data_IF_325354258060
#
_entry.id   IF_325354258060
#
_cell.length_a   1.000
_cell.length_b   1.000
_cell.length_c   1.000
_cell.angle_alpha   90.00
_cell.angle_beta   90.00
_cell.angle_gamma   90.00
#
_symmetry.space_group_name_H-M   'P 1'
#
loop_
_entity.id
_entity.type
_entity.pdbx_description
1 polymer ?
#
# COMPACT_ATOMS: atom_id res chain seq x y z
N UNK A 1 26.48 -27.47 1.84
CA UNK A 1 26.74 -26.87 2.99
C UNK A 1 25.25 -26.86 3.78
N UNK A 2 24.93 -26.85 4.82
CA UNK A 2 23.49 -26.38 5.07
C UNK A 2 23.37 -24.93 5.07
N UNK A 3 22.94 -23.84 4.51
CA UNK A 3 22.24 -22.64 5.38
C UNK A 3 21.95 -22.37 6.52
N UNK A 4 22.79 -21.78 7.74
CA UNK A 4 22.08 -21.72 8.90
C UNK A 4 20.96 -20.36 8.96
N UNK A 5 20.24 -20.58 9.70
CA UNK A 5 18.60 -19.74 9.67
C UNK A 5 19.52 -18.83 11.22
N UNK A 6 19.74 -17.84 10.92
CA UNK A 6 19.98 -16.85 11.65
C UNK A 6 18.51 -16.07 11.97
N UNK A 7 18.10 -16.15 13.62
CA UNK A 7 17.17 -15.94 14.33
C UNK A 7 17.79 -14.53 14.80
N UNK A 8 17.75 -13.46 13.95
CA UNK A 8 17.74 -11.44 14.31
C UNK A 8 16.76 -11.11 15.28
N UNK A 9 17.07 -11.67 16.84
CA UNK A 9 16.36 -10.58 17.55
C UNK A 9 17.19 -9.31 18.16
N UNK A 10 16.57 -8.30 17.78
CA UNK A 10 17.92 -7.27 18.58
C UNK A 10 17.88 -5.94 17.42
N UNK A 11 18.58 -5.09 17.94
CA UNK A 11 18.93 -4.10 17.14
C UNK A 11 20.56 -4.44 16.30
N UNK A 12 20.81 -5.31 16.83
CA UNK A 12 22.14 -5.91 16.31
C UNK A 12 22.64 -6.29 14.89
N UNK A 13 21.23 -6.85 14.52
CA UNK A 13 21.16 -7.50 13.44
C UNK A 13 21.22 -6.90 12.30
N UNK A 14 20.92 -5.14 12.79
CA UNK A 14 20.78 -4.14 11.11
C UNK A 14 22.71 -3.59 10.65
N UNK A 15 23.44 -3.63 11.93
CA UNK A 15 24.81 -2.94 11.40
C UNK A 15 25.12 -4.29 10.31
N UNK A 16 24.67 -5.54 10.44
CA UNK A 16 25.85 -6.39 9.49
C UNK A 16 24.93 -6.82 8.19
N UNK A 17 23.78 -5.92 8.16
CA UNK A 17 22.98 -5.77 6.92
C UNK A 17 23.75 -4.80 5.85
N UNK A 18 23.97 -3.75 6.53
CA UNK A 18 24.67 -2.74 6.29
C UNK A 18 26.64 -3.05 5.60
N UNK A 19 26.90 -3.85 6.63
CA UNK A 19 28.09 -4.31 5.36
C UNK A 19 28.19 -5.24 4.71
N UNK A 20 26.91 -6.07 4.55
CA UNK A 20 26.89 -6.69 3.24
C UNK A 20 26.37 -5.97 1.57
N UNK A 21 26.12 -4.51 2.12
CA UNK A 21 25.78 -3.59 1.09
C UNK A 21 27.02 -2.91 0.78
N UNK A 22 28.08 -2.96 1.93
CA UNK A 22 29.73 -2.33 1.51
C UNK A 22 30.22 -2.87 0.65
N UNK A 23 30.70 -4.25 0.94
CA UNK A 23 30.96 -5.32 0.37
C UNK A 23 30.73 -5.26 -1.20
N UNK A 24 29.83 -4.61 -1.82
CA UNK A 24 29.43 -4.23 -3.64
C UNK A 24 29.88 -3.15 -3.74
N UNK A 25 30.41 -2.12 -3.44
CA UNK A 25 31.27 -0.70 -4.22
C UNK A 25 30.08 -0.09 -4.63
N UNK A 26 28.50 -0.21 -3.89
CA UNK A 26 27.82 1.22 -4.12
C UNK A 26 27.89 2.66 -3.28
N UNK A 27 29.12 2.89 -2.32
CA UNK A 27 28.72 3.37 -1.38
C UNK A 27 29.94 4.32 -1.25
N UNK A 28 29.16 5.69 -1.79
CA UNK A 28 30.33 7.00 -1.46
C UNK A 28 29.70 7.37 -0.43
N UNK A 29 30.07 8.40 0.28
CA UNK A 29 30.20 8.67 1.87
C UNK A 29 29.01 9.48 2.13
N UNK A 30 28.12 10.29 1.56
CA UNK A 30 27.22 10.81 0.74
C UNK A 30 25.82 10.09 1.80
N UNK A 31 26.03 8.86 0.81
CA UNK A 31 24.61 7.94 0.75
C UNK A 31 24.89 7.29 1.90
N UNK A 32 25.65 7.37 2.62
CA UNK A 32 25.33 6.79 4.20
C UNK A 32 24.61 7.83 4.97
N UNK A 33 24.96 8.81 5.01
CA UNK A 33 23.77 9.99 5.50
C UNK A 33 22.91 10.30 4.62
N UNK A 34 22.65 10.09 3.43
CA UNK A 34 21.04 9.52 3.12
C UNK A 34 20.60 8.51 3.85
N UNK A 35 21.06 7.71 3.74
CA UNK A 35 20.17 6.14 4.42
C UNK A 35 19.93 6.07 6.03
N UNK A 36 20.58 7.44 6.66
CA UNK A 36 20.16 7.57 7.97
C UNK A 36 19.04 8.29 8.15
N UNK A 37 19.00 9.20 7.00
CA UNK A 37 17.91 10.06 7.24
C UNK A 37 16.65 9.16 6.74
N UNK A 38 16.79 7.98 5.73
CA UNK A 38 15.86 7.14 5.63
C UNK A 38 15.39 6.01 6.00
N UNK A 39 15.38 5.98 7.40
CA UNK A 39 15.21 4.88 8.24
C UNK A 39 14.37 4.45 7.91
N UNK A 40 13.79 2.91 7.55
CA UNK A 40 13.00 2.50 7.29
C UNK A 40 12.28 1.71 8.52
N UNK A 41 12.84 2.11 9.53
CA UNK A 41 12.08 1.12 11.04
C UNK A 41 11.02 2.54 11.62
N UNK A 42 11.32 3.54 10.66
CA UNK A 42 10.62 4.68 11.38
C UNK A 42 9.10 4.56 11.34
N UNK A 43 8.96 4.58 12.97
CA UNK A 43 7.04 4.56 13.25
C UNK A 43 6.58 5.30 12.39
N UNK A 44 5.31 4.13 11.26
CA UNK A 44 4.61 5.08 10.52
C UNK A 44 3.37 6.63 10.99
N UNK A 45 3.31 6.16 12.20
CA UNK A 45 2.44 7.18 13.18
C UNK A 45 3.31 8.65 13.19
N UNK A 46 4.54 8.66 13.39
CA UNK A 46 5.16 9.53 13.33
C UNK A 46 6.35 10.25 12.24
N UNK A 47 5.97 9.68 11.68
CA UNK A 47 6.15 10.00 9.65
C UNK A 47 6.10 11.42 9.63
N UNK A 48 5.39 12.85 10.20
CA UNK A 48 4.76 13.65 10.58
C UNK A 48 5.72 14.36 11.01
N UNK A 49 6.49 13.81 12.19
CA UNK A 49 7.22 14.30 13.63
C UNK A 49 8.75 14.53 13.15
N UNK A 50 8.84 13.08 12.12
CA UNK A 50 10.46 12.99 11.86
C UNK A 50 10.56 14.12 11.19
N UNK A 51 9.39 14.25 9.95
CA UNK A 51 9.53 14.91 8.97
C UNK A 51 9.43 16.93 9.00
N UNK A 52 8.85 16.98 10.18
CA UNK A 52 8.53 18.74 10.17
C UNK A 52 9.65 19.87 10.44
N UNK A 53 11.01 19.18 10.49
CA UNK A 53 12.11 20.18 10.63
C UNK A 53 13.06 20.29 9.25
N UNK A 54 12.39 19.49 8.58
CA UNK A 54 13.21 19.31 6.99
C UNK A 54 12.41 20.41 5.95
N UNK A 55 13.33 20.67 4.96
CA UNK A 55 12.56 21.54 4.33
C UNK A 55 12.48 20.48 3.18
N UNK A 56 10.94 21.10 2.29
CA UNK A 56 10.54 20.11 1.20
C UNK A 56 9.00 20.02 1.38
N UNK A 57 8.59 19.41 0.34
CA UNK A 57 7.46 19.27 -0.50
C UNK A 57 6.73 17.78 1.08
N UNK A 58 5.71 17.58 1.16
CA UNK A 58 4.75 15.96 1.68
C UNK A 58 3.99 16.00 0.63
N UNK A 59 2.67 16.87 0.95
CA UNK A 59 1.76 15.86 -0.11
C UNK A 59 1.20 17.17 -0.88
N UNK A 60 0.23 17.05 -1.72
CA UNK A 60 -0.34 17.86 -2.60
C UNK A 60 -1.51 17.59 -3.24
N UNK A 61 -2.56 18.06 -3.22
CA UNK A 61 -3.92 17.81 -3.85
C UNK A 61 -4.42 19.25 -4.61
N UNK A 62 -5.72 19.22 -5.28
CA UNK A 62 -6.28 20.44 -6.04
C UNK A 62 -6.31 21.37 -4.92
N UNK A 63 -6.47 21.03 -3.82
CA UNK A 63 -6.64 22.05 -2.84
C UNK A 63 -5.52 23.01 -2.02
N UNK A 64 -4.53 22.64 -2.42
CA UNK A 64 -2.72 22.93 -2.17
C UNK A 64 -1.79 21.88 -1.94
N UNK A 65 -1.07 22.69 -1.25
CA UNK A 65 0.18 21.78 -1.31
C UNK A 65 0.47 22.11 0.46
N UNK A 66 1.22 20.68 0.73
CA UNK A 66 1.78 21.13 2.52
C UNK A 66 3.27 20.46 1.89
N UNK A 67 4.27 21.47 2.38
CA UNK A 67 5.26 20.94 2.94
C UNK A 67 5.51 20.29 4.38
N UNK A 68 6.60 19.34 4.74
CA UNK A 68 6.71 19.21 5.77
C UNK A 68 6.35 19.78 7.09
N UNK A 69 6.34 20.82 7.36
CA UNK A 69 6.02 21.65 9.02
C UNK A 69 4.50 21.98 8.74
N UNK A 70 3.76 22.22 7.62
CA UNK A 70 2.63 22.34 7.36
C UNK A 70 2.07 21.00 7.48
N UNK A 71 2.19 19.78 6.74
CA UNK A 71 1.89 18.60 7.15
C UNK A 71 1.84 18.51 8.52
N UNK A 72 2.82 18.54 9.31
CA UNK A 72 3.22 18.09 10.67
C UNK A 72 1.66 18.79 11.65
N UNK A 73 1.51 20.32 11.40
CA UNK A 73 0.43 20.95 11.90
C UNK A 73 -0.77 20.77 11.50
N UNK A 74 -0.46 20.31 10.12
CA UNK A 74 -2.10 19.55 9.94
C UNK A 74 -2.85 18.61 10.74
N UNK A 75 -1.39 17.90 10.40
CA UNK A 75 -1.94 16.49 11.50
C UNK A 75 -2.48 16.44 13.39
N UNK A 76 -1.66 17.72 13.98
CA UNK A 76 -1.50 18.39 15.04
C UNK A 76 -3.10 18.86 15.32
N UNK A 77 -3.56 19.57 14.24
CA UNK A 77 -4.84 20.31 14.31
C UNK A 77 -6.06 19.18 14.40
N UNK A 78 -5.74 18.29 13.15
CA UNK A 78 -7.02 17.05 13.14
C UNK A 78 -7.18 16.48 14.24
N UNK A 79 -5.52 16.19 14.90
CA UNK A 79 -5.80 15.25 16.24
C UNK A 79 -6.52 15.95 17.60
N UNK A 80 -5.84 17.04 17.45
CA UNK A 80 -6.37 17.86 18.23
C UNK A 80 -8.30 17.64 18.56
N UNK A 81 -8.77 18.46 16.74
CA UNK A 81 -10.46 17.86 16.66
C UNK A 81 -10.62 16.88 17.18
N UNK A 82 -10.42 15.47 16.95
CA UNK A 82 -10.41 14.29 17.23
C UNK A 82 -10.82 14.03 18.51
N UNK A 83 -9.64 14.77 19.53
CA UNK A 83 -9.72 14.56 20.92
C UNK A 83 -11.10 15.56 21.31
N UNK A 84 -11.14 16.36 21.01
CA UNK A 84 -11.83 16.97 21.32
C UNK A 84 -13.60 16.30 21.05
N UNK A 85 -13.65 15.78 20.12
CA UNK A 85 -14.54 14.79 19.75
C UNK A 85 -15.16 13.47 21.30
N UNK A 86 -14.03 13.30 21.37
CA UNK A 86 -13.97 12.08 22.77
C UNK A 86 -13.49 11.11 21.83
N UNK A 87 -12.54 11.03 21.00
CA UNK A 87 -11.86 9.75 20.41
C UNK A 87 -10.45 9.42 20.92
N UNK A 88 -10.34 8.33 21.48
CA UNK A 88 -8.64 7.93 22.07
C UNK A 88 -8.26 6.34 21.52
N UNK A 89 -7.47 6.63 22.51
CA UNK A 89 -6.41 5.44 21.86
C UNK A 89 -7.25 3.73 21.69
N UNK A 90 -7.17 3.12 20.39
CA UNK A 90 -8.21 2.12 19.92
C UNK A 90 -9.42 2.51 19.47
N UNK A 91 -10.46 3.44 19.24
CA UNK A 91 -11.44 4.12 18.95
C UNK A 91 -11.07 3.45 17.43
N UNK A 92 -11.97 3.51 16.27
CA UNK A 92 -11.77 3.43 15.09
C UNK A 92 -12.75 5.20 14.26
N UNK A 93 -11.94 5.94 13.20
CA UNK A 93 -12.65 6.82 12.76
C UNK A 93 -12.18 6.15 10.99
N UNK A 94 -13.53 6.75 10.97
CA UNK A 94 -13.57 7.00 9.07
C UNK A 94 -13.35 8.20 8.42
N UNK A 95 -13.32 7.86 7.14
CA UNK A 95 -13.67 8.44 6.14
C UNK A 95 -13.68 8.31 4.91
N UNK A 96 -14.88 9.52 4.80
CA UNK A 96 -15.75 8.66 3.51
C UNK A 96 -15.69 9.96 2.28
N UNK A 97 -14.46 9.82 1.75
CA UNK A 97 -13.73 11.51 0.64
C UNK A 97 -13.16 10.66 0.03
N UNK A 98 -13.87 11.23 -1.57
CA UNK A 98 -12.99 11.04 -2.73
C UNK A 98 -11.39 11.33 -2.31
N UNK A 99 -10.33 11.31 -2.72
CA UNK A 99 -8.75 11.30 -2.81
C UNK A 99 -8.50 12.91 -2.80
N UNK A 100 -7.82 12.90 -1.31
CA UNK A 100 -7.30 14.80 -1.41
C UNK A 100 -6.50 13.86 -0.01
N UNK A 101 -5.89 15.45 0.35
CA UNK A 101 -4.93 15.43 1.37
C UNK A 101 -5.09 15.07 2.90
N UNK A 102 -6.47 16.14 2.90
CA UNK A 102 -6.89 15.90 3.86
C UNK A 102 -7.58 14.74 4.68
N UNK A 103 -7.96 13.71 3.64
CA UNK A 103 -7.99 11.93 4.17
C UNK A 103 -6.68 11.61 4.57
N UNK A 104 -5.22 11.69 4.06
CA UNK A 104 -4.45 10.99 4.09
C UNK A 104 -3.52 12.12 5.86
N UNK A 105 -4.04 13.07 5.99
CA UNK A 105 -3.82 14.20 7.15
C UNK A 105 -4.87 13.46 8.42
N UNK A 106 -5.93 12.65 7.58
CA UNK A 106 -6.98 12.33 8.84
C UNK A 106 -6.13 10.81 9.44
N UNK A 107 -5.70 10.17 8.46
CA UNK A 107 -5.31 9.07 8.71
C UNK A 107 -3.82 9.40 9.82
N UNK A 108 -3.51 9.82 9.90
CA UNK A 108 -2.17 10.13 10.36
C UNK A 108 -2.59 10.77 11.47
N UNK A 109 -3.41 11.82 11.80
CA UNK A 109 -4.22 12.40 12.87
C UNK A 109 -4.73 11.02 13.93
N UNK A 110 -5.69 10.31 13.11
CA UNK A 110 -5.85 8.87 13.96
C UNK A 110 -4.57 8.30 14.42
N UNK A 111 -3.75 8.05 14.01
CA UNK A 111 -2.29 7.37 14.36
C UNK A 111 -1.85 8.22 15.66
N UNK A 112 -2.01 9.58 16.02
CA UNK A 112 -1.57 10.54 16.60
C UNK A 112 -1.71 10.12 17.59
N UNK A 113 -3.09 10.06 17.74
CA UNK A 113 -3.81 9.82 19.11
C UNK A 113 -4.15 8.23 19.76
N UNK A 114 -3.70 7.16 18.46
CA UNK A 114 -3.39 5.76 19.08
C UNK A 114 -4.73 4.67 18.15
N UNK A 115 -5.51 5.86 17.71
CA UNK A 115 -6.79 4.99 17.10
C UNK A 115 -6.62 4.46 15.27
N UNK A 116 -7.23 3.36 15.01
CA UNK A 116 -7.70 3.14 13.47
C UNK A 116 -8.34 3.98 12.74
N UNK A 117 -7.20 4.00 11.33
CA UNK A 117 -8.22 4.64 10.09
C UNK A 117 -9.01 3.39 9.65
N UNK A 118 -10.22 3.88 8.94
CA UNK A 118 -11.00 2.62 8.14
C UNK A 118 -11.61 3.61 6.67
N UNK A 119 -10.47 3.90 5.72
CA UNK A 119 -10.82 4.87 4.56
C UNK A 119 -12.37 3.94 4.17
N UNK A 120 -13.33 4.66 3.83
CA UNK A 120 -14.57 4.01 3.33
C UNK A 120 -14.73 4.81 1.55
N UNK A 121 -15.00 3.66 0.78
CA UNK A 121 -15.17 4.20 -1.00
C UNK A 121 -16.22 5.39 -1.01
N UNK A 122 -16.00 6.47 -1.34
CA UNK A 122 -17.47 7.61 -1.57
C UNK A 122 -18.22 7.08 -2.49
N UNK A 123 -18.08 6.08 -3.50
CA UNK A 123 -19.09 5.63 -4.31
C UNK A 123 -20.40 4.49 -3.57
N UNK A 124 -20.07 4.30 -2.02
CA UNK A 124 -20.79 3.10 -2.12
C UNK A 124 -22.06 3.70 -1.45
N UNK A 125 -23.54 2.61 -1.79
CA UNK A 125 -24.57 2.95 -1.34
C UNK A 125 -24.48 3.53 0.46
N UNK A 126 -25.62 3.66 0.95
CA UNK A 126 -25.88 4.29 1.99
C UNK A 126 -25.54 2.59 3.32
N UNK A 127 -26.52 1.82 2.19
CA UNK A 127 -26.83 0.28 3.01
C UNK A 127 -25.08 -0.38 3.27
N UNK A 128 -24.53 -0.14 1.70
CA UNK A 128 -22.93 -0.50 1.58
C UNK A 128 -21.64 0.50 2.77
N UNK A 129 -21.84 1.41 3.15
CA UNK A 129 -21.24 2.04 4.01
C UNK A 129 -21.34 1.96 5.16
N UNK A 130 -22.78 1.91 5.44
CA UNK A 130 -23.39 1.39 7.10
C UNK A 130 -22.62 0.61 7.23
N UNK A 131 -22.50 -0.69 6.67
CA UNK A 131 -22.58 -2.12 6.58
C UNK A 131 -20.12 -1.86 7.37
N UNK A 132 -19.73 -1.25 6.72
CA UNK A 132 -18.32 -0.60 7.10
C UNK A 132 -18.48 0.18 8.30
N UNK A 133 -19.04 1.11 8.69
CA UNK A 133 -19.19 1.92 9.51
C UNK A 133 -19.43 1.22 11.09
N UNK A 134 -20.51 0.11 10.74
CA UNK A 134 -20.85 -0.31 12.04
C UNK A 134 -20.19 -1.81 12.28
N UNK A 135 -19.78 -2.24 11.16
CA UNK A 135 -18.61 -3.52 11.62
C UNK A 135 -17.61 -2.96 12.30
N UNK A 136 -16.87 -1.50 11.94
CA UNK A 136 -15.73 -1.54 12.66
C UNK A 136 -15.95 -0.56 13.83
N UNK A 137 -17.01 -0.01 13.85
CA UNK A 137 -17.84 0.75 15.11
C UNK A 137 -16.46 2.17 15.18
N UNK A 138 -16.99 2.50 13.77
CA UNK A 138 -16.38 4.07 13.89
C UNK A 138 -17.09 5.06 14.76
N UNK A 139 -15.96 5.73 15.00
CA UNK A 139 -16.88 6.67 16.21
C UNK A 139 -17.52 7.55 15.49
N UNK A 140 -16.72 8.67 14.32
CA UNK A 140 -17.17 9.11 13.61
C UNK A 140 -17.01 8.69 12.11
N UNK A 141 -17.32 10.04 11.25
CA UNK A 141 -16.69 9.58 9.91
C UNK A 141 -16.59 11.25 9.28
N UNK A 142 -15.55 11.32 8.89
CA UNK A 142 -15.20 12.14 8.06
C UNK A 142 -15.47 12.80 6.58
N UNK A 143 -16.81 13.80 6.31
CA UNK A 143 -17.45 13.26 5.07
C UNK A 143 -17.27 15.11 4.30
N UNK A 144 -17.75 15.18 2.82
CA UNK A 144 -17.67 15.72 2.17
C UNK A 144 -19.25 16.06 2.05
N UNK A 145 -19.65 17.55 1.16
CA UNK A 145 -21.06 17.80 0.92
C UNK A 145 -21.64 15.96 0.23
N UNK A 146 -21.38 15.35 -0.50
CA UNK A 146 -21.75 14.06 -1.52
C UNK A 146 -21.88 12.91 0.22
N UNK A 147 -20.84 13.01 0.27
CA UNK A 147 -21.26 11.84 0.96
C UNK A 147 -21.73 11.60 2.56
N UNK A 148 -21.73 12.84 3.08
CA UNK A 148 -22.82 13.67 4.25
C UNK A 148 -24.10 13.58 3.55
N UNK A 149 -24.68 13.58 2.81
CA UNK A 149 -25.90 13.39 2.14
C UNK A 149 -26.41 11.94 2.01
N UNK A 150 -25.09 11.09 1.35
CA UNK A 150 -25.64 9.72 1.18
C UNK A 150 -26.15 8.77 2.71
N UNK A 151 -25.01 9.66 3.89
CA UNK A 151 -25.31 9.45 5.12
C UNK A 151 -26.45 9.54 6.01
N UNK A 152 -27.10 10.42 5.42
CA UNK A 152 -27.70 11.60 6.24
C UNK A 152 -28.96 11.23 7.11
N UNK A 153 -29.32 10.01 6.77
CA UNK A 153 -30.56 9.07 7.91
C UNK A 153 -29.26 7.90 8.72
N UNK A 154 -27.99 8.17 8.60
CA UNK A 154 -27.39 7.22 9.50
C UNK A 154 -26.88 7.80 10.74
N UNK A 155 -26.97 6.91 11.69
CA UNK A 155 -26.41 7.95 13.18
C UNK A 155 -25.52 8.24 13.82
N UNK A 156 -24.18 7.60 12.71
CA UNK A 156 -22.98 7.74 13.42
C UNK A 156 -22.63 9.48 12.71
N UNK A 157 -21.96 10.22 13.99
CA UNK A 157 -21.73 11.45 14.09
C UNK A 157 -20.74 11.90 12.58
N UNK A 158 -21.04 12.70 11.93
CA UNK A 158 -20.47 13.28 10.99
C UNK A 158 -19.56 14.64 11.20
N UNK A 159 -18.15 14.59 10.38
CA UNK A 159 -17.48 15.35 10.78
C UNK A 159 -16.88 16.09 9.28
N UNK A 160 -17.54 17.58 8.92
CA UNK A 160 -16.97 17.88 7.61
C UNK A 160 -15.98 18.47 7.54
N UNK A 161 -15.30 17.86 6.40
CA UNK A 161 -14.05 17.71 6.07
C UNK A 161 -13.32 19.30 5.75
N UNK A 162 -14.51 20.24 5.00
CA UNK A 162 -14.21 21.66 5.08
C UNK A 162 -14.10 22.32 6.22
N UNK A 163 -14.61 21.90 7.55
CA UNK A 163 -14.72 22.47 8.89
C UNK A 163 -13.31 22.06 9.57
N UNK A 164 -12.52 21.02 9.57
CA UNK A 164 -11.21 21.29 9.54
C UNK A 164 -10.05 22.00 9.20
N UNK A 165 -9.53 22.25 10.07
CA UNK A 165 -8.39 23.24 10.40
C UNK A 165 -7.33 22.40 10.15
N UNK A 166 -6.40 23.21 9.56
CA UNK A 166 -4.82 22.87 9.16
C UNK A 166 -3.62 23.34 9.81
N UNK A 167 -4.25 24.69 10.86
CA UNK A 167 -3.19 25.13 11.18
C UNK A 167 -3.11 24.82 12.88
N UNK A 168 -2.27 23.77 13.21
CA UNK A 168 -2.22 23.05 14.34
C UNK A 168 -0.55 23.71 15.04
N UNK A 169 -0.36 23.53 16.64
CA UNK A 169 0.81 23.08 16.87
C UNK A 169 1.91 22.28 16.42
N UNK A 170 2.56 22.75 16.42
CA UNK A 170 4.55 22.13 15.88
C UNK A 170 4.64 20.45 17.42
N UNK A 171 4.41 19.47 16.47
CA UNK A 171 4.61 18.09 17.31
C UNK A 171 5.57 18.62 17.98
N UNK A 172 5.54 17.68 19.40
CA UNK A 172 6.45 17.81 20.51
C UNK A 172 6.44 16.70 20.97
N UNK A 173 6.03 15.55 20.42
CA UNK A 173 6.07 14.42 21.27
C UNK A 173 5.93 13.33 20.42
N UNK A 174 6.32 11.64 20.36
CA UNK A 174 5.91 10.58 19.59
C UNK A 174 4.34 10.45 19.27
N UNK A 175 3.74 10.01 18.64
CA UNK A 175 2.50 9.29 18.62
C UNK A 175 2.39 8.22 19.41
N UNK A 176 0.98 8.43 20.30
CA UNK A 176 0.66 7.29 21.07
C UNK A 176 0.40 5.98 20.58
N UNK A 177 0.01 5.76 19.21
CA UNK A 177 -0.04 4.66 18.14
C UNK A 177 1.34 3.58 18.76
N UNK A 178 1.28 2.22 18.95
CA UNK A 178 1.84 1.67 19.20
C UNK A 178 2.10 0.38 18.59
N UNK A 179 2.99 -0.63 18.23
CA UNK A 179 3.16 -1.41 17.32
C UNK A 179 2.11 -2.49 16.55
N UNK A 180 1.35 -2.59 17.82
CA UNK A 180 0.73 -3.84 18.10
C UNK A 180 -0.71 -3.15 17.82
N UNK A 181 -0.98 -1.94 18.35
CA UNK A 181 -2.34 -1.07 17.63
C UNK A 181 -2.78 -1.48 16.27
N UNK A 182 -3.72 -1.47 15.71
CA UNK A 182 -4.57 -1.34 14.75
C UNK A 182 -4.14 0.04 14.23
N UNK A 183 -3.74 0.06 12.90
CA UNK A 183 -3.40 0.92 12.08
C UNK A 183 -4.91 1.27 11.36
N UNK A 184 -4.96 0.58 10.71
CA UNK A 184 -5.95 0.47 9.49
C UNK A 184 -6.86 -0.44 9.18
N UNK A 185 -8.28 -0.74 8.86
CA UNK A 185 -9.10 -1.67 8.50
C UNK A 185 -9.55 -1.30 7.14
N UNK A 186 -9.35 -2.15 6.05
CA UNK A 186 -9.36 -2.04 5.08
C UNK A 186 -10.51 -3.46 4.65
N UNK A 187 -11.46 -2.35 3.82
CA UNK A 187 -12.37 -3.68 3.53
C UNK A 187 -12.43 -4.26 2.73
N UNK A 188 -12.35 -5.04 2.38
CA UNK A 188 -12.36 -5.58 1.12
C UNK A 188 -14.03 -7.01 0.46
N UNK A 189 -13.88 -7.11 -0.65
CA UNK A 189 -15.23 -8.09 -1.31
C UNK A 189 -14.22 -8.88 -1.17
N UNK A 190 -14.92 -10.26 -0.41
CA UNK A 190 -14.99 -11.63 -0.39
C UNK A 190 -15.27 -12.33 -1.51
N UNK A 191 -14.79 -13.52 -1.75
CA UNK A 191 -15.71 -13.55 -2.93
C UNK A 191 -17.37 -14.91 -2.46
N UNK A 192 -17.61 -14.21 -1.15
CA UNK A 192 -19.12 -15.00 -0.64
C UNK A 192 -19.22 -14.28 0.66
N UNK A 193 -20.03 -13.49 0.35
CA UNK A 193 -20.56 -12.37 1.36
C UNK A 193 -20.35 -11.10 1.65
N UNK A 194 -20.33 -10.20 2.74
CA UNK A 194 -20.21 -8.62 2.62
C UNK A 194 -18.92 -8.70 3.22
N UNK A 195 -18.41 -7.39 2.82
CA UNK A 195 -16.75 -7.55 2.66
C UNK A 195 -16.34 -7.15 4.18
N UNK A 196 -15.32 -7.67 4.39
CA UNK A 196 -14.65 -7.98 5.47
C UNK A 196 -13.60 -7.21 5.88
N UNK A 197 -13.22 -6.69 7.02
CA UNK A 197 -12.27 -5.58 7.16
C UNK A 197 -11.05 -5.96 7.77
N UNK A 198 -9.76 -6.06 6.45
CA UNK A 198 -8.21 -6.66 7.36
C UNK A 198 -7.77 -5.72 8.35
N UNK A 199 -7.42 -6.55 9.18
CA UNK A 199 -6.96 -5.74 10.42
C UNK A 199 -4.97 -5.85 10.13
N UNK A 200 -4.80 -4.27 9.90
CA UNK A 200 -3.33 -4.15 9.53
C UNK A 200 -2.99 -3.18 10.54
N UNK A 201 -2.10 -3.96 11.22
CA UNK A 201 -1.50 -3.02 12.39
C UNK A 201 -0.16 -2.36 12.56
N UNK A 202 0.35 -1.27 13.35
CA UNK A 202 1.74 -0.62 12.61
C UNK A 202 2.70 -1.29 12.10
N UNK A 203 3.02 -2.46 13.18
CA UNK A 203 4.24 -3.51 13.01
C UNK A 203 3.89 -3.95 11.52
N UNK A 204 2.81 -4.22 11.04
CA UNK A 204 2.48 -4.47 9.40
C UNK A 204 2.50 -3.44 8.20
N UNK A 205 1.78 -2.36 8.81
CA UNK A 205 2.25 -1.22 7.81
C UNK A 205 4.30 -0.80 8.03
N UNK A 206 4.82 -0.49 8.97
CA UNK A 206 6.08 -0.43 9.19
C UNK A 206 6.53 -1.30 8.04
N UNK A 207 6.96 -2.86 8.19
CA UNK A 207 7.56 -4.03 7.66
C UNK A 207 7.09 -3.66 6.22
N UNK A 208 6.17 -3.50 5.70
CA UNK A 208 5.74 -3.27 4.47
C UNK A 208 6.51 -1.86 3.95
N UNK A 209 6.56 -1.03 4.88
CA UNK A 209 7.46 0.46 4.06
C UNK A 209 8.79 -0.01 3.98
N UNK A 210 9.37 -1.06 4.63
CA UNK A 210 10.61 -1.12 5.16
C UNK A 210 11.40 -2.31 3.75
N UNK A 211 10.07 -2.91 3.43
CA UNK A 211 10.35 -3.89 2.09
C UNK A 211 9.81 -3.38 0.78
N UNK A 212 9.42 -2.25 0.74
CA UNK A 212 9.35 -1.80 -0.01
C UNK A 212 10.53 -0.55 -0.35
N UNK A 213 10.47 0.29 0.65
CA UNK A 213 11.94 1.04 0.56
C UNK A 213 13.81 0.36 -0.15
N UNK A 214 13.13 -1.15 0.75
CA UNK A 214 14.62 -1.77 0.14
C UNK A 214 14.44 -2.35 -0.99
N UNK A 215 13.20 -3.35 -1.10
CA UNK A 215 13.10 -3.26 -3.13
C UNK A 215 13.07 -2.26 -4.21
N UNK A 216 12.77 -1.33 -3.71
CA UNK A 216 12.65 -0.22 -4.69
C UNK A 216 13.76 0.97 -4.62
N UNK A 217 14.89 0.84 -3.73
CA UNK A 217 15.66 1.51 -3.34
C UNK A 217 15.44 3.63 -3.24
N UNK A 218 14.16 3.27 -2.09
CA UNK A 218 13.40 4.95 -1.93
C UNK A 218 14.42 5.69 -2.02
N UNK A 219 14.59 7.02 -2.34
CA UNK A 219 15.41 8.25 -1.64
C UNK A 219 14.16 9.18 -1.63
N UNK A 220 14.86 10.50 -0.98
CA UNK A 220 14.21 11.48 -0.47
C UNK A 220 13.70 12.22 -1.55
N UNK A 221 14.12 12.16 -2.49
CA UNK A 221 14.05 12.32 -4.23
C UNK A 221 12.49 11.65 -4.50
N UNK A 222 11.87 10.91 -4.22
CA UNK A 222 10.96 10.22 -5.09
C UNK A 222 9.54 10.97 -4.66
N UNK A 223 8.62 10.81 -5.62
CA UNK A 223 7.63 11.83 -6.08
C UNK A 223 6.49 11.10 -6.49
N UNK A 224 5.82 10.56 -5.73
CA UNK A 224 4.59 9.93 -6.36
C UNK A 224 3.21 10.70 -7.12
N UNK A 225 3.00 10.00 -8.18
CA UNK A 225 1.81 10.53 -8.64
C UNK A 225 0.59 9.68 -8.59
N UNK A 226 -0.03 9.72 -6.80
CA UNK A 226 -1.44 8.74 -6.56
C UNK A 226 -2.69 9.26 -7.78
N UNK A 227 -2.67 8.16 -8.17
CA UNK A 227 -3.90 8.06 -9.48
C UNK A 227 -5.16 7.04 -8.67
N UNK A 228 -4.62 5.92 -8.04
CA UNK A 228 -5.35 5.05 -7.47
C UNK A 228 -6.27 5.36 -6.50
N UNK A 229 -7.38 4.97 -5.78
CA UNK A 229 -8.17 5.24 -4.78
C UNK A 229 -7.85 5.11 -3.82
N UNK A 230 -7.74 6.00 -2.91
CA UNK A 230 -7.41 5.96 -1.11
C UNK A 230 -7.87 5.19 -0.34
N UNK A 231 -9.07 4.70 -0.68
CA UNK A 231 -9.58 3.44 0.03
C UNK A 231 -8.94 1.68 -0.50
N UNK A 232 -8.39 2.10 -1.07
CA UNK A 232 -7.37 0.83 -1.22
C UNK A 232 -6.01 1.05 -0.82
N UNK A 233 -5.55 -0.12 -0.24
CA UNK A 233 -4.03 -0.66 0.63
C UNK A 233 -3.15 -0.34 -0.39
N UNK A 234 -2.95 -0.55 -1.90
CA UNK A 234 -1.70 0.04 -2.60
C UNK A 234 -1.62 1.56 -2.98
N UNK A 235 -3.13 2.07 -2.82
CA UNK A 235 -2.97 3.54 -2.82
C UNK A 235 -2.02 4.38 -1.52
N UNK A 236 -2.64 4.16 -0.73
CA UNK A 236 -1.91 4.02 0.77
C UNK A 236 -0.60 3.70 1.22
N UNK A 237 0.14 2.54 -0.02
CA UNK A 237 0.74 2.37 0.97
C UNK A 237 2.04 2.58 -0.30
N UNK A 238 1.75 2.60 -0.95
CA UNK A 238 2.77 2.36 -2.47
C UNK A 238 2.43 4.11 -2.74
N UNK A 239 1.35 4.67 -2.51
CA UNK A 239 1.31 6.39 -3.31
C UNK A 239 1.64 7.34 -1.89
N UNK A 240 1.63 6.89 -0.91
CA UNK A 240 1.62 7.88 -0.21
C UNK A 240 2.49 7.39 0.85
N UNK A 241 2.44 6.17 1.89
CA UNK A 241 3.41 6.11 2.88
C UNK A 241 4.79 5.52 2.11
N UNK A 242 4.81 4.88 1.55
CA UNK A 242 6.05 4.20 1.29
C UNK A 242 7.18 5.82 0.32
N UNK A 243 6.63 7.22 -0.25
CA UNK A 243 7.72 7.72 -0.38
C UNK A 243 7.59 9.09 0.90
N UNK A 244 6.94 9.33 1.35
CA UNK A 244 6.80 9.82 3.09
C UNK A 244 7.56 9.24 3.94
N UNK A 245 7.47 7.78 4.09
CA UNK A 245 8.24 7.16 4.67
C UNK A 245 9.80 7.67 4.72
N UNK A 246 10.15 7.63 3.34
CA UNK A 246 11.66 7.50 2.55
C UNK A 246 12.10 9.39 2.64
N UNK A 247 11.23 10.28 3.01
CA UNK A 247 12.03 11.60 2.74
C UNK A 247 11.17 12.48 1.66
N UNK A 248 10.79 11.46 0.70
CA UNK A 248 10.09 11.98 -0.65
C UNK A 248 8.41 12.82 -0.25
N UNK A 249 7.49 12.31 -1.42
CA UNK A 249 6.42 13.34 -1.63
C UNK A 249 5.28 12.80 -2.51
N UNK A 250 4.34 12.80 -2.23
CA UNK A 250 3.35 12.53 -3.07
C UNK A 250 2.25 13.58 -3.44
N UNK A 251 1.90 13.39 -4.74
CA UNK A 251 1.10 14.75 -5.09
C UNK A 251 -0.49 13.54 -5.43
N UNK A 252 -1.93 13.70 -5.05
CA UNK A 252 -2.94 13.08 -4.68
C UNK A 252 -3.80 13.15 -6.19
N UNK A 253 -4.22 13.07 -6.89
CA UNK A 253 -5.04 13.19 -7.90
C UNK A 253 -6.62 12.77 -7.73
N UNK A 254 -7.62 13.18 -7.50
CA UNK A 254 -8.74 13.23 -7.34
C UNK A 254 -8.92 11.96 -8.11
N UNK A 255 -8.81 11.61 -9.03
CA UNK A 255 -8.87 10.70 -10.69
C UNK A 255 -8.06 11.02 -11.85
N UNK A 256 -8.23 9.66 -12.37
CA UNK A 256 -7.35 10.05 -13.38
C UNK A 256 -7.81 10.58 -14.75
N UNK A 257 -7.54 11.03 -15.16
CA UNK A 257 -7.92 11.69 -16.33
C UNK A 257 -6.61 11.47 -17.33
N UNK A 258 -7.34 10.21 -18.36
CA UNK A 258 -6.12 10.11 -19.61
C UNK A 258 -5.76 11.34 -20.09
N UNK A 259 -6.97 12.46 -20.51
CA UNK A 259 -6.23 13.53 -21.47
C UNK A 259 -5.26 14.81 -20.41
N UNK A 260 -5.20 14.36 -19.07
CA UNK A 260 -4.38 15.53 -18.81
C UNK A 260 -3.18 14.93 -18.08
N UNK A 261 -3.13 13.49 -17.74
CA UNK A 261 -2.42 12.26 -16.98
C UNK A 261 -1.01 12.74 -17.01
N UNK A 262 -0.61 12.58 -18.27
CA UNK A 262 0.97 12.67 -18.68
C UNK A 262 1.50 14.32 -18.19
N UNK A 263 0.06 15.18 -18.70
CA UNK A 263 0.94 16.44 -18.07
C UNK A 263 1.12 17.07 -16.85
N UNK A 264 0.15 15.78 -16.43
CA UNK A 264 0.05 16.35 -14.60
C UNK A 264 1.46 15.15 -14.01
N UNK A 265 2.25 13.93 -15.03
CA UNK A 265 3.27 13.77 -14.89
C UNK A 265 4.43 14.84 -14.70
N UNK A 266 4.32 15.34 -15.95
CA UNK A 266 5.55 15.94 -16.14
C UNK A 266 5.60 17.36 -14.83
N UNK A 267 4.16 18.12 -15.05
CA UNK A 267 3.66 19.52 -14.29
C UNK A 267 4.76 19.33 -12.61
N UNK A 268 3.90 17.74 -12.18
CA UNK A 268 4.52 17.69 -11.20
C UNK A 268 5.81 16.86 -10.83
N UNK A 269 6.27 16.57 -11.51
CA UNK A 269 8.20 16.43 -11.11
C UNK A 269 7.92 14.33 -10.82
N UNK A 270 6.73 14.32 -11.30
CA UNK A 270 6.96 12.18 -10.41
C UNK A 270 7.84 11.52 -10.97
N UNK A 271 8.18 10.87 -9.77
CA UNK A 271 9.50 9.62 -10.51
C UNK A 271 8.40 8.43 -10.64
N UNK A 272 7.34 8.03 -10.34
CA UNK A 272 6.92 6.83 -10.38
C UNK A 272 5.56 7.40 -9.89
N UNK A 273 4.59 6.12 -10.42
CA UNK A 273 3.13 5.91 -10.14
C UNK A 273 2.67 4.99 -10.20
N UNK A 274 2.25 4.01 -9.86
CA UNK A 274 1.22 2.79 -9.17
C UNK A 274 -0.23 3.03 -10.03
N UNK A 275 -0.56 1.80 -11.15
CA UNK A 275 -1.36 1.46 -11.90
C UNK A 275 -2.13 0.34 -12.16
N UNK A 276 -3.47 0.41 -12.21
CA UNK A 276 -4.04 -1.34 -12.43
C UNK A 276 -4.01 -1.04 -13.96
N UNK A 277 -4.10 -2.74 -14.94
CA UNK A 277 -3.47 -2.61 -15.75
C UNK A 277 -4.63 -1.52 -16.94
N UNK A 278 -6.04 -1.69 -16.36
CA UNK A 278 -6.54 -0.88 -17.10
C UNK A 278 -6.37 0.42 -17.53
N UNK A 279 -5.49 1.20 -16.29
CA UNK A 279 -5.23 2.74 -16.75
C UNK A 279 -3.72 2.42 -17.88
N UNK A 280 -3.22 1.34 -17.85
CA UNK A 280 -1.71 1.09 -18.71
C UNK A 280 -2.76 0.85 -20.30
N UNK A 281 -3.95 0.53 -20.21
CA UNK A 281 -4.43 0.27 -21.86
C UNK A 281 -4.48 1.54 -22.20
N UNK A 282 -5.59 2.52 -21.29
CA UNK A 282 -5.48 3.78 -21.69
C UNK A 282 -4.49 4.47 -22.06
N UNK A 283 -3.44 4.25 -21.13
CA UNK A 283 -2.29 5.20 -22.05
C UNK A 283 -1.77 4.73 -23.22
N UNK A 284 -1.94 3.27 -23.21
CA UNK A 284 -1.26 2.69 -24.50
C UNK A 284 -2.06 2.90 -25.87
N UNK A 285 -3.38 3.47 -25.70
CA UNK A 285 -4.29 4.09 -26.55
C UNK A 285 -4.07 5.05 -26.84
N UNK A 286 -2.63 5.86 -26.17
CA UNK A 286 -2.84 7.79 -26.33
C UNK A 286 -2.57 7.49 -27.93
N UNK A 287 -2.82 8.58 -29.00
CA UNK A 287 -2.63 9.55 -29.90
C UNK A 287 -0.72 9.41 -30.17
N UNK A 288 -0.43 8.74 -31.46
CA UNK A 288 1.18 8.35 -31.46
C UNK A 288 1.77 9.89 -31.18
N UNK A 289 0.90 10.86 -31.57
CA UNK A 289 1.76 12.37 -31.34
C UNK A 289 1.98 12.94 -29.88
N UNK A 290 1.20 11.75 -28.96
CA UNK A 290 1.68 12.36 -27.57
C UNK A 290 2.41 11.70 -27.11
N UNK A 291 3.74 12.51 -27.53
CA UNK A 291 5.15 12.35 -26.54
C UNK A 291 5.48 13.14 -25.11
N UNK A 292 4.90 12.51 -24.45
CA UNK A 292 5.80 13.41 -23.11
C UNK A 292 6.94 13.14 -22.54
N UNK A 293 7.15 14.23 -21.84
CA UNK A 293 8.42 14.26 -21.36
C UNK A 293 8.91 13.59 -20.25
N UNK A 294 9.17 13.02 -20.04
CA UNK A 294 9.00 11.72 -18.98
C UNK A 294 10.31 12.18 -18.31
N UNK A 295 10.81 13.25 -18.18
CA UNK A 295 12.32 13.24 -18.17
C UNK A 295 12.86 12.86 -16.28
N UNK A 296 11.43 12.92 -15.13
CA UNK A 296 12.24 12.31 -13.81
C UNK A 296 11.26 11.35 -13.81
N UNK A 297 10.85 10.49 -14.56
CA UNK A 297 9.72 9.17 -14.24
C UNK A 297 10.12 8.39 -14.47
N UNK A 298 10.97 7.80 -12.86
CA UNK A 298 11.98 6.39 -13.44
C UNK A 298 11.31 5.16 -13.78
N UNK A 299 10.21 4.53 -13.51
CA UNK A 299 9.77 3.55 -13.11
C UNK A 299 7.93 3.69 -12.81
N UNK A 300 7.23 2.43 -13.35
CA UNK A 300 5.87 2.35 -13.21
C UNK A 300 5.60 0.87 -12.46
N UNK A 301 4.41 1.18 -11.79
CA UNK A 301 4.44 0.09 -11.10
C UNK A 301 2.78 -1.21 -11.57
N UNK A 302 2.89 -1.88 -11.86
CA UNK A 302 1.09 -2.42 -12.07
C UNK A 302 0.73 -3.65 -11.28
N UNK A 303 -0.38 -3.60 -10.39
CA UNK A 303 -0.78 -4.45 -9.51
C UNK A 303 -2.01 -4.85 -9.70
N UNK A 304 -2.92 -5.53 -8.73
CA UNK A 304 -4.17 -5.89 -8.64
C UNK A 304 -4.33 -6.21 -9.61
N UNK A 305 -4.44 -6.72 -10.81
CA UNK A 305 -4.94 -7.85 -11.78
C UNK A 305 -4.05 -8.43 -12.25
N UNK A 306 -3.96 -8.93 -13.49
CA UNK A 306 -2.81 -9.78 -14.58
C UNK A 306 -2.62 -8.80 -15.44
N UNK A 307 -1.61 -8.20 -15.80
CA UNK A 307 -0.96 -7.40 -16.96
C UNK A 307 -0.75 -8.10 -18.38
N UNK A 308 -1.21 -8.07 -19.32
CA UNK A 308 -1.08 -8.78 -20.53
C UNK A 308 0.37 -8.54 -20.61
N UNK A 309 1.29 -9.56 -21.37
CA UNK A 309 2.77 -9.10 -21.45
C UNK A 309 2.91 -8.28 -22.88
N UNK A 310 1.76 -8.02 -23.42
CA UNK A 310 1.65 -7.10 -24.67
C UNK A 310 1.90 -5.86 -24.12
N UNK A 311 1.12 -5.44 -22.92
CA UNK A 311 0.92 -4.41 -22.73
C UNK A 311 1.75 -3.93 -22.04
N UNK A 312 2.60 -4.49 -21.60
CA UNK A 312 4.08 -3.96 -21.26
C UNK A 312 5.11 -4.01 -21.92
N UNK A 313 5.03 -4.64 -23.40
CA UNK A 313 6.35 -4.16 -24.53
C UNK A 313 6.04 -2.86 -25.12
N UNK A 314 4.10 -3.38 -25.04
CA UNK A 314 3.66 -1.85 -25.78
C UNK A 314 4.15 -0.32 -25.15
N UNK A 315 4.10 -0.70 -23.71
CA UNK A 315 4.08 0.91 -23.13
C UNK A 315 5.80 1.01 -22.79
N UNK A 316 6.71 0.41 -22.48
CA UNK A 316 8.00 0.37 -22.02
C UNK A 316 8.49 0.74 -23.90
N UNK A 317 8.34 0.21 -24.99
CA UNK A 317 8.76 0.59 -25.95
C UNK A 317 8.08 2.32 -26.56
N UNK A 318 6.78 2.29 -25.97
CA UNK A 318 6.33 3.57 -26.26
C UNK A 318 6.88 5.03 -24.97
N UNK A 319 7.10 4.74 -24.09
CA UNK A 319 7.38 5.53 -23.13
C UNK A 319 8.55 5.51 -22.25
N UNK A 320 9.36 4.53 -23.17
CA UNK A 320 11.09 3.97 -22.72
C UNK A 320 10.86 4.13 -20.76
N UNK A 321 9.67 3.83 -19.96
CA UNK A 321 9.86 3.77 -18.93
C UNK A 321 9.77 2.16 -18.18
N UNK A 322 10.34 1.92 -17.37
CA UNK A 322 10.02 0.75 -16.93
C UNK A 322 8.82 0.29 -16.17
N UNK A 323 8.41 -0.89 -16.59
CA UNK A 323 7.09 -1.23 -16.35
C UNK A 323 6.96 -2.17 -15.33
N UNK A 324 6.99 -2.28 -13.65
CA UNK A 324 6.88 -3.27 -12.59
C UNK A 324 5.96 -3.81 -12.32
N UNK A 325 5.42 -5.26 -13.02
CA UNK A 325 4.49 -5.90 -12.29
C UNK A 325 4.64 -6.71 -11.30
N UNK A 326 3.83 -6.35 -10.39
CA UNK A 326 3.69 -6.91 -8.62
C UNK A 326 2.52 -8.00 -8.46
N UNK A 327 2.62 -8.49 -7.35
CA UNK A 327 1.23 -9.15 -6.67
C UNK A 327 1.64 -8.91 -5.39
N UNK A 328 0.28 -8.96 -5.15
CA UNK A 328 -0.20 -8.88 -3.64
C UNK A 328 -1.72 -8.86 -3.40
N UNK A 329 -2.22 -8.83 -1.57
CA UNK A 329 -3.58 -8.37 -1.47
C UNK A 329 -3.12 -7.66 -0.35
N UNK A 330 -4.71 -7.22 -0.06
CA UNK A 330 -4.77 -6.09 1.23
C UNK A 330 -4.29 -7.08 2.33
N UNK A 331 -4.34 -8.33 2.65
CA UNK A 331 -4.14 -9.57 3.71
C UNK A 331 -2.59 -9.72 3.87
N UNK A 332 -2.00 -9.21 2.77
CA UNK A 332 -0.42 -9.02 2.88
C UNK A 332 0.13 -7.27 3.15
N UNK A 333 -0.35 -6.95 3.11
CA UNK A 333 -0.34 -5.20 3.25
C UNK A 333 0.68 -4.58 2.10
N UNK A 334 -0.35 -4.73 0.88
CA UNK A 334 -0.21 -4.78 -0.42
C UNK A 334 1.00 -5.38 -1.40
N UNK A 335 1.96 -5.74 -1.01
CA UNK A 335 3.04 -6.60 -1.37
C UNK A 335 2.90 -8.10 -0.80
N UNK A 336 3.68 -8.98 -2.03
CA UNK A 336 4.03 -10.21 -1.94
C UNK A 336 5.75 -10.40 -2.51
N UNK A 337 5.06 -9.94 -4.05
CA UNK A 337 6.06 -10.33 -5.22
C UNK A 337 6.19 -9.07 -5.93
N UNK A 338 7.34 -8.58 -6.49
CA UNK A 338 7.55 -7.60 -7.49
C UNK A 338 8.51 -7.98 -8.57
N UNK A 339 8.36 -7.69 -10.03
CA UNK A 339 9.72 -8.08 -10.64
C UNK A 339 10.44 -7.04 -10.49
N UNK A 340 11.98 -7.58 -10.71
CA UNK A 340 12.79 -6.31 -10.23
C UNK A 340 13.04 -5.26 -11.09
N UNK A 341 13.13 -4.11 -10.32
CA UNK A 341 13.70 -2.52 -11.29
C UNK A 341 15.10 -3.01 -11.59
N UNK A 342 15.92 -3.02 -10.99
CA UNK A 342 17.24 -3.22 -11.49
C UNK A 342 17.84 -5.02 -11.70
N UNK A 343 17.26 -5.77 -12.32
CA UNK A 343 17.40 -7.39 -12.38
C UNK A 343 16.53 -7.75 -14.14
N UNK A 344 16.45 -9.11 -14.53
CA UNK A 344 15.67 -8.96 -14.91
C UNK A 344 14.37 -9.28 -14.85
N UNK A 345 13.27 -8.31 -15.76
CA UNK A 345 11.52 -8.57 -16.00
C UNK A 345 11.06 -9.98 -16.53
N UNK A 346 10.32 -10.42 -16.02
CA UNK A 346 9.48 -11.70 -17.06
C UNK A 346 8.58 -11.31 -17.17
N UNK A 347 7.86 -10.28 -18.29
CA UNK A 347 6.40 -10.43 -18.63
C UNK A 347 5.66 -11.79 -18.42
N UNK A 348 4.35 -11.77 -17.65
CA UNK A 348 3.77 -13.07 -17.74
C UNK A 348 4.06 -13.70 -16.37
N UNK A 349 4.48 -13.11 -15.74
CA UNK A 349 5.05 -13.79 -14.18
C UNK A 349 4.70 -12.14 -13.29
N UNK A 350 4.61 -12.42 -11.80
CA UNK A 350 4.26 -11.25 -10.95
C UNK A 350 5.62 -11.27 -10.31
N UNK A 351 7.05 -12.02 -10.47
CA UNK A 351 8.47 -11.14 -9.56
C UNK A 351 8.20 -11.99 -9.16
N UNK A 352 9.51 -12.08 -8.34
CA UNK A 352 10.29 -12.65 -7.06
C UNK A 352 9.50 -12.24 -5.71
N UNK A 353 9.33 -12.99 -4.98
CA UNK A 353 9.40 -12.50 -3.39
C UNK A 353 9.85 -11.10 -3.02
N UNK A 354 9.22 -10.56 -2.71
CA UNK A 354 9.90 -9.32 -2.20
C UNK A 354 10.72 -9.82 -0.73
N UNK A 355 11.52 -8.82 -0.26
CA UNK A 355 12.69 -9.11 0.77
C UNK A 355 11.70 -9.23 1.97
N UNK A 356 12.28 -10.44 2.61
CA UNK A 356 11.71 -10.46 3.81
C UNK A 356 10.31 -11.23 3.84
N UNK A 357 9.64 -11.43 2.74
CA UNK A 357 8.52 -12.07 2.32
C UNK A 357 8.83 -13.36 1.99
N UNK A 358 8.35 -14.43 2.58
CA UNK A 358 8.53 -15.71 2.04
C UNK A 358 6.93 -16.57 1.47
N UNK A 359 6.95 -17.08 0.25
CA UNK A 359 6.48 -17.52 -0.43
C UNK A 359 6.40 -19.33 -0.34
N UNK A 360 5.14 -19.89 -0.73
CA UNK A 360 5.46 -21.35 -0.97
C UNK A 360 3.87 -21.56 -1.46
N UNK A 361 4.44 -22.57 -2.32
CA UNK A 361 2.82 -23.56 -2.90
C UNK A 361 2.28 -24.51 -2.33
N UNK A 362 1.51 -24.61 -1.99
CA UNK A 362 0.65 -25.79 -1.25
C UNK A 362 -0.53 -26.49 -1.66
N UNK A 363 -0.21 -27.73 -1.76
CA UNK A 363 -1.81 -28.41 -2.05
C UNK A 363 -2.84 -28.26 -1.02
N UNK A 364 -3.84 -29.31 -1.11
CA UNK A 364 -5.17 -29.25 -0.34
C UNK A 364 -4.38 -29.69 1.15
N UNK A 365 -3.81 -30.49 1.11
CA UNK A 365 -3.38 -30.56 2.73
C UNK A 365 -2.20 -29.88 3.19
N UNK A 366 -1.99 -28.33 2.74
CA UNK A 366 -0.61 -28.09 3.10
C UNK A 366 0.46 -27.77 3.00
N UNK A 367 0.60 -29.18 2.32
CA UNK A 367 2.06 -29.38 2.18
C UNK A 367 2.44 -28.76 0.82
N UNK A 368 3.74 -28.65 0.93
CA UNK A 368 4.61 -27.88 -0.11
C UNK A 368 4.97 -28.38 -1.04
N UNK A 369 4.07 -27.95 -2.45
CA UNK A 369 4.55 -28.59 -3.85
C UNK A 369 6.16 -28.52 -4.07
N UNK A 370 6.47 -29.09 -5.34
CA UNK A 370 8.12 -28.93 -5.79
C UNK A 370 7.87 -27.64 -6.99
N UNK A 371 8.87 -26.92 -7.09
CA UNK A 371 9.20 -26.12 -8.31
C UNK A 371 8.44 -26.08 -9.67
N UNK A 372 7.44 -25.49 -9.54
CA UNK A 372 6.89 -25.76 -11.09
C UNK A 372 5.20 -26.51 -11.13
N UNK A 373 5.40 -26.72 -9.98
CA UNK A 373 3.36 -27.55 -9.87
C UNK A 373 2.38 -26.31 -9.11
N UNK A 374 1.70 -26.07 -9.88
CA UNK A 374 0.53 -25.67 -9.76
C UNK A 374 0.38 -26.01 -7.85
N UNK A 375 -0.38 -24.65 -7.29
CA UNK A 375 -1.30 -24.73 -6.21
C UNK A 375 -1.41 -23.63 -5.50
N UNK A 376 -1.90 -23.55 -4.47
CA UNK A 376 -2.26 -22.15 -3.76
C UNK A 376 -0.99 -21.68 -3.25
N UNK A 377 -0.86 -20.25 -3.64
CA UNK A 377 0.28 -19.29 -2.81
C UNK A 377 -0.17 -19.41 -1.62
N UNK A 378 0.52 -19.54 -0.55
CA UNK A 378 0.56 -19.25 0.60
C UNK A 378 1.69 -17.93 1.28
N UNK A 379 1.70 -17.27 2.15
CA UNK A 379 2.82 -16.19 2.39
C UNK A 379 3.21 -16.28 3.78
N UNK A 380 4.21 -15.86 3.88
CA UNK A 380 4.73 -15.61 5.36
C UNK A 380 5.29 -14.32 5.39
N UNK A 381 5.30 -13.40 6.56
CA UNK A 381 5.53 -12.20 6.49
C UNK A 381 5.38 -11.64 7.69
N UNK A 382 6.23 -10.60 8.11
CA UNK A 382 6.07 -9.39 9.04
C UNK A 382 4.62 -8.45 8.85
N UNK A 383 4.59 -8.02 7.46
CA UNK A 383 3.56 -8.10 6.59
C UNK A 383 2.23 -8.13 6.52
N UNK A 384 2.14 -10.08 6.85
CA UNK A 384 0.75 -10.90 6.85
C UNK A 384 -0.22 -9.59 8.05
N UNK A 385 -1.54 -9.44 7.67
CA UNK A 385 -2.25 -9.25 8.34
C UNK A 385 -2.57 -10.27 10.16
N UNK A 386 -3.01 -9.26 10.56
CA UNK A 386 -3.87 -9.81 12.05
C UNK A 386 -4.83 -10.99 11.90
N UNK A 387 -5.49 -10.44 11.19
CA UNK A 387 -6.91 -11.09 10.50
C UNK A 387 -7.56 -10.38 10.42
N UNK A 388 -9.21 -10.68 10.11
CA UNK A 388 -10.54 -10.15 9.73
C UNK A 388 -11.19 -9.87 10.91
N UNK A 389 -11.34 -8.75 10.82
CA UNK A 389 -12.21 -7.94 12.24
C UNK A 389 -14.00 -9.07 12.71
N UNK A 390 -14.08 -9.22 13.64
CA UNK A 390 -15.28 -9.66 14.09
C UNK A 390 -15.11 -10.92 13.64
N UNK A 391 -14.31 -11.35 12.77
CA UNK A 391 -14.65 -12.89 11.82
C UNK A 391 -13.75 -13.97 11.97
N UNK A 392 -13.44 -14.57 13.36
CA UNK A 392 -12.77 -15.50 13.74
C UNK A 392 -12.46 -16.69 12.97
N UNK A 393 -13.24 -17.56 12.78
CA UNK A 393 -13.32 -18.15 11.46
C UNK A 393 -12.60 -18.06 10.76
N UNK A 394 -13.19 -16.71 9.51
CA UNK A 394 -12.62 -16.94 8.45
C UNK A 394 -11.27 -16.27 8.68
N UNK A 395 -10.38 -15.63 9.85
CA UNK A 395 -9.19 -15.61 10.08
C UNK A 395 -8.52 -16.69 10.09
N UNK A 396 -8.91 -17.47 10.76
CA UNK A 396 -8.24 -19.13 11.32
C UNK A 396 -7.85 -19.49 9.81
N UNK A 397 -9.06 -19.84 9.20
CA UNK A 397 -8.58 -20.55 7.89
C UNK A 397 -7.87 -19.71 7.28
N UNK A 398 -7.72 -18.56 6.61
CA UNK A 398 -6.61 -17.53 6.47
C UNK A 398 -5.51 -17.89 6.63
N UNK A 399 -5.21 -17.86 8.17
CA UNK A 399 -4.08 -17.91 8.47
C UNK A 399 -3.21 -19.64 9.04
N UNK A 400 -4.33 -20.30 8.55
CA UNK A 400 -3.80 -21.81 9.26
C UNK A 400 -2.32 -22.22 8.89
N UNK A 401 -1.93 -22.46 10.33
CA UNK A 401 -0.34 -23.12 10.08
C UNK A 401 0.28 -21.80 9.65
N UNK A 402 -0.15 -20.57 10.22
CA UNK A 402 1.12 -19.95 10.33
C UNK A 402 1.13 -19.71 9.10
N UNK A 403 0.81 -19.46 7.80
CA UNK A 403 0.64 -19.33 6.48
C UNK A 403 -0.75 -17.98 6.05
N UNK A 404 -0.36 -17.29 5.54
CA UNK A 404 -1.61 -16.60 4.78
C UNK A 404 -2.23 -17.31 3.34
N UNK A 405 -3.23 -18.13 3.40
CA UNK A 405 -3.84 -18.52 2.37
C UNK A 405 -4.60 -17.86 1.54
N UNK A 406 -3.99 -17.53 0.13
CA UNK A 406 -4.14 -16.43 -0.55
C UNK A 406 -5.92 -16.57 -1.34
N UNK A 407 -5.60 -18.38 -1.64
CA UNK A 407 -6.87 -18.47 -2.35
C UNK A 407 -6.62 -18.25 -3.83
N UNK A 408 -5.57 -18.04 -4.59
CA UNK A 408 -4.81 -17.87 -5.80
C UNK A 408 -3.94 -18.78 -5.82
N UNK A 409 -4.02 -19.58 -6.93
CA UNK A 409 -3.27 -20.56 -7.48
C UNK A 409 -2.31 -20.66 -8.51
N UNK A 410 -0.66 -20.48 -8.19
CA UNK A 410 0.78 -19.59 -8.74
C UNK A 410 1.15 -21.56 -8.72
N UNK A 411 2.33 -20.83 -9.26
CA UNK A 411 3.80 -21.96 -9.50
C UNK A 411 4.81 -21.16 -9.47
N UNK A 412 5.92 -21.45 -9.07
CA UNK A 412 7.11 -20.70 -9.32
C UNK A 412 8.05 -21.56 -10.58
N UNK A 413 8.05 -20.29 -11.69
CA UNK A 413 9.64 -20.74 -12.76
C UNK A 413 10.53 -21.55 -12.25
N UNK A 414 11.16 -21.78 -13.33
CA UNK A 414 12.97 -22.49 -13.11
C UNK A 414 13.61 -21.41 -12.37
N UNK A 415 13.38 -19.62 -12.74
CA UNK A 415 14.06 -18.98 -11.97
C UNK A 415 14.03 -18.69 -10.53
N UNK A 416 12.58 -19.01 -10.16
CA UNK A 416 11.84 -18.75 -9.10
C UNK A 416 10.94 -17.48 -8.82
N UNK A 417 10.78 -16.78 -10.15
CA UNK A 417 9.18 -16.15 -10.32
C UNK A 417 8.17 -16.67 -10.09
N UNK A 418 7.27 -16.08 -9.66
CA UNK A 418 5.87 -16.51 -9.35
C UNK A 418 5.42 -16.39 -10.52
N UNK A 419 4.02 -17.10 -11.22
CA UNK A 419 3.26 -16.73 -11.91
C UNK A 419 2.05 -17.55 -11.61
N UNK A 420 0.69 -16.59 -11.45
CA UNK A 420 -0.32 -16.72 -11.21
C UNK A 420 -1.23 -17.41 -12.40
N UNK A 421 -1.66 -18.20 -12.08
CA UNK A 421 -2.35 -19.18 -12.76
C UNK A 421 -3.92 -18.80 -13.09
N UNK A 422 -4.78 -19.08 -11.97
CA UNK A 422 -6.29 -18.54 -11.66
C UNK A 422 -6.32 -18.20 -9.86
N UNK A 423 -7.52 -18.30 -9.54
CA UNK A 423 -8.33 -18.40 -8.57
C UNK A 423 -8.83 -19.73 -8.06
N UNK A 424 -8.48 -19.78 -6.53
CA UNK A 424 -8.65 -21.30 -6.44
C UNK A 424 -10.04 -21.79 -6.33
N UNK A 425 -10.82 -20.65 -6.03
CA UNK A 425 -12.30 -21.13 -6.17
C UNK A 425 -13.05 -21.02 -7.90
N UNK A 426 -12.40 -20.69 -8.83
CA UNK A 426 -12.67 -20.90 -10.47
C UNK A 426 -12.14 -21.84 -11.15
N UNK A 427 -11.14 -22.64 -10.26
CA UNK A 427 -10.31 -24.05 -10.55
C UNK A 427 -11.66 -25.09 -10.85
N UNK A 428 -11.61 -25.82 -11.99
CA UNK A 428 -13.03 -26.84 -12.23
C UNK A 428 -11.76 -28.32 -12.42
N UNK A 429 -12.80 -29.11 -11.72
CA UNK A 429 -12.31 -30.53 -11.44
C UNK A 429 -13.00 -31.59 -12.28
N UNK A 430 -12.16 -31.93 -13.41
CA UNK A 430 -13.28 -33.10 -14.15
C UNK A 430 -12.27 -34.05 -14.17
N UNK A 431 -12.47 -35.09 -13.82
CA UNK A 431 -11.81 -36.70 -14.03
C UNK A 431 -10.91 -37.08 -13.11
N UNK A 432 -10.59 -36.04 -11.86
CA UNK A 432 -9.68 -35.68 -10.87
C UNK A 432 -8.71 -35.36 -11.47
N UNK A 433 -8.66 -34.12 -12.44
CA UNK A 433 -7.83 -33.40 -12.58
C UNK A 433 -7.78 -31.50 -12.77
N UNK A 434 -7.38 -31.33 -12.38
CA UNK A 434 -7.63 -29.78 -12.06
C UNK A 434 -7.47 -28.30 -13.06
N UNK A 435 -8.57 -28.00 -13.96
CA UNK A 435 -8.51 -27.20 -15.04
C UNK A 435 -9.06 -26.18 -14.66
N UNK A 436 -7.77 -25.10 -14.45
CA UNK A 436 -7.47 -23.64 -14.64
C UNK A 436 -8.09 -22.80 -16.00
N UNK A 437 -9.19 -22.21 -15.83
CA UNK A 437 -9.93 -21.49 -16.93
C UNK A 437 -9.12 -20.97 -17.72
N UNK A 438 -8.11 -19.91 -17.22
CA UNK A 438 -7.27 -19.50 -17.79
C UNK A 438 -5.75 -19.49 -18.50
N UNK A 439 -5.96 -20.71 -18.25
CA UNK A 439 -4.86 -21.79 -19.07
C UNK A 439 -5.37 -22.12 -20.36
#
# INVERSE_FOLDING_TARGET
MPCAILKCHGTAGYNNIIELYSQNGYEKKADKEKMRMTDPLQRPADIPLARQARPGPALEDAHGTLDNAAFARATAAFAERFTALGARRGDVIAAMLPNRVALVVAMFAAWRIGAAFTPVNPALTLGEAAHQLEDSRAKFVITDANTAAVLASHPIAKLAVDGLSFDGAVLDSPAAAEAGDTALLIYTSGSTGRPKGVILDHANVAAMLAIMARTLAFTPEERALLVLPLFHVNALLVGVLAPLSTGGSSVILEKXDRHTFWHDVERFGATYFSAVPAIYTLLNQAPPEEKPXLRRLRFVICGAAPMPASXIATFETRYRVPLIEGYGLTESTVGATLNPLHGTRKPGTVGLPMHGVEIRIVDDNDRELPRGAPGEVAIRGENVMRGYLNQPEASAAALANGWLHTGDIGRFDEDGYLVLVDRKKDMIIRGGENIYPKE
#
